data_IF_947674370345
#
_entry.id   IF_947674370345
#
_cell.length_a   1.000
_cell.length_b   1.000
_cell.length_c   1.000
_cell.angle_alpha   90.00
_cell.angle_beta   90.00
_cell.angle_gamma   90.00
#
_symmetry.space_group_name_H-M   'P 1'
#
loop_
_entity.id
_entity.type
_entity.pdbx_description
1 polymer ?
#
# COMPACT_ATOMS: atom_id res chain seq x y z
N UNK A 1 8.56 11.83 26.36
CA UNK A 1 6.98 11.05 26.24
C UNK A 1 6.60 10.69 24.59
N UNK A 2 6.45 9.96 24.12
CA UNK A 2 5.75 9.41 23.09
C UNK A 2 4.66 10.43 22.76
N UNK A 3 4.58 11.50 21.92
CA UNK A 3 4.11 12.40 21.84
C UNK A 3 2.39 11.25 20.93
N UNK A 4 1.08 11.47 21.69
CA UNK A 4 -0.20 10.56 20.63
C UNK A 4 -0.27 12.10 19.51
N UNK A 5 0.58 10.97 18.15
CA UNK A 5 -0.22 11.62 17.40
C UNK A 5 -1.69 11.48 16.83
N UNK A 6 -1.97 12.45 17.11
CA UNK A 6 -3.20 13.00 16.79
C UNK A 6 -3.40 12.66 15.12
N UNK A 7 -4.25 12.08 15.08
CA UNK A 7 -4.56 11.33 13.43
C UNK A 7 -5.00 12.14 12.64
N UNK A 8 -3.73 13.32 12.30
CA UNK A 8 -3.93 14.13 11.59
C UNK A 8 -4.64 14.20 9.89
N UNK A 9 -5.48 14.14 9.29
CA UNK A 9 -6.66 14.22 8.20
C UNK A 9 -5.04 14.06 7.26
N UNK A 10 -5.00 13.41 6.44
CA UNK A 10 -4.39 12.84 5.47
C UNK A 10 -5.07 12.94 3.94
N UNK A 11 -4.76 13.27 3.07
CA UNK A 11 -5.98 12.93 1.70
C UNK A 11 -5.77 11.51 1.47
N UNK A 12 -4.70 10.40 1.05
CA UNK A 12 -4.68 9.39 0.93
C UNK A 12 -5.25 8.41 2.58
N UNK A 13 -5.94 7.35 1.77
CA UNK A 13 -6.18 6.18 2.67
C UNK A 13 -4.93 5.06 2.98
N UNK A 14 -5.23 4.98 4.19
CA UNK A 14 -4.04 3.77 4.90
C UNK A 14 -4.09 2.61 3.64
N UNK A 15 -4.75 2.17 2.94
CA UNK A 15 -4.47 1.13 1.48
C UNK A 15 -3.72 2.28 0.58
N UNK A 16 -4.03 3.00 0.15
CA UNK A 16 -3.05 3.48 -0.27
C UNK A 16 -1.62 3.88 -0.27
N UNK A 17 -1.47 4.55 1.04
CA UNK A 17 -0.05 4.41 1.57
C UNK A 17 0.66 2.69 1.65
N UNK A 18 -0.03 1.73 2.03
CA UNK A 18 0.53 0.95 2.40
C UNK A 18 0.99 -0.15 1.11
N UNK A 19 -0.04 0.35 -0.23
CA UNK A 19 0.26 0.46 -1.61
C UNK A 19 1.53 1.21 -1.97
N UNK A 20 1.39 2.16 -1.84
CA UNK A 20 2.91 2.62 -1.68
C UNK A 20 4.27 2.63 -1.44
N UNK A 21 3.93 2.33 -0.14
CA UNK A 21 5.15 1.67 0.45
C UNK A 21 5.60 0.23 -0.30
N UNK A 22 4.92 -0.63 -0.68
CA UNK A 22 5.13 -1.83 -1.77
C UNK A 22 5.37 -1.63 -3.19
N UNK A 23 4.98 -0.25 -3.79
CA UNK A 23 5.50 0.04 -5.33
C UNK A 23 6.66 0.12 -4.70
N UNK A 24 7.17 1.08 -3.68
CA UNK A 24 8.41 1.64 -3.48
C UNK A 24 9.42 0.17 -3.00
N UNK A 25 9.14 -0.37 -2.26
CA UNK A 25 9.73 -1.70 -1.88
C UNK A 25 9.28 -2.62 -1.88
N UNK A 26 9.41 -3.78 -2.99
CA UNK A 26 8.27 -4.71 -2.71
C UNK A 26 8.73 -6.59 -2.01
N UNK A 27 9.88 -6.12 -1.25
CA UNK A 27 9.99 -6.70 -0.07
C UNK A 27 10.13 -6.37 0.97
N UNK A 28 9.28 -5.18 1.60
CA UNK A 28 9.18 -4.87 2.95
C UNK A 28 8.71 -6.09 3.59
N UNK A 29 9.12 -5.50 4.40
CA UNK A 29 8.83 -5.94 6.08
C UNK A 29 7.53 -5.65 6.48
N UNK A 30 6.11 -6.31 6.67
CA UNK A 30 4.93 -5.88 7.85
C UNK A 30 4.94 -4.44 8.46
N UNK A 31 6.26 -5.21 9.14
CA UNK A 31 6.96 -4.16 10.38
C UNK A 31 7.17 -2.64 10.18
N UNK A 32 7.92 -2.58 8.62
CA UNK A 32 8.84 -1.32 8.14
C UNK A 32 7.58 -0.69 7.34
N UNK A 33 6.55 -1.50 6.98
CA UNK A 33 5.48 -0.41 6.28
C UNK A 33 4.48 -0.36 7.56
N UNK A 34 4.62 -0.56 8.35
CA UNK A 34 3.66 0.03 9.65
C UNK A 34 3.95 0.77 10.42
N UNK A 35 5.52 1.16 10.41
CA UNK A 35 6.06 2.01 10.99
C UNK A 35 6.18 3.37 10.23
N UNK A 36 6.16 3.04 8.39
CA UNK A 36 6.31 4.34 8.00
C UNK A 36 4.63 5.00 7.49
N UNK A 37 3.64 4.02 7.59
CA UNK A 37 2.04 4.71 7.40
C UNK A 37 1.96 5.32 8.89
N UNK A 38 2.32 4.78 9.70
CA UNK A 38 1.94 5.00 10.82
C UNK A 38 0.61 4.33 11.81
N UNK A 39 0.49 3.12 11.48
CA UNK A 39 -0.30 1.85 11.65
C UNK A 39 -0.05 0.96 12.76
N UNK A 40 -0.94 -0.01 12.80
CA UNK A 40 -0.45 -1.29 13.15
C UNK A 40 0.06 -2.05 12.77
N UNK A 41 0.87 -3.46 12.93
CA UNK A 41 0.92 -4.57 11.97
C UNK A 41 0.05 -5.29 11.61
N UNK A 42 -1.02 -5.54 12.61
CA UNK A 42 -2.41 -5.94 11.95
C UNK A 42 -3.53 -5.28 11.17
N UNK A 43 -3.26 -3.96 11.15
CA UNK A 43 -3.84 -3.16 10.19
C UNK A 43 -3.31 -2.93 8.83
N UNK A 44 -1.99 -3.50 8.86
CA UNK A 44 -1.32 -3.49 7.11
C UNK A 44 -1.53 -4.64 6.99
N UNK A 45 -1.52 -5.88 7.69
CA UNK A 45 -1.67 -7.33 7.42
C UNK A 45 -3.62 -7.51 6.71
N UNK A 46 -4.31 -6.58 7.50
CA UNK A 46 -5.82 -6.44 7.23
C UNK A 46 -5.68 -6.01 6.00
N UNK A 47 -4.65 -4.64 5.59
CA UNK A 47 -4.92 -3.96 4.13
C UNK A 47 -4.08 -4.94 3.00
N UNK A 48 -3.20 -5.74 3.62
CA UNK A 48 -2.19 -6.78 2.60
C UNK A 48 -3.59 -7.52 1.95
N UNK A 49 -4.65 -8.18 3.05
CA UNK A 49 -5.72 -9.39 2.75
C UNK A 49 -6.90 -8.86 1.41
N UNK A 50 -7.34 -7.22 2.20
CA UNK A 50 -8.13 -6.56 1.87
C UNK A 50 -7.73 -5.94 -0.17
N UNK A 51 -6.01 -5.82 -0.49
CA UNK A 51 -5.73 -5.53 -1.22
C UNK A 51 -5.63 -6.96 -2.12
N UNK A 52 -5.01 -8.04 -1.95
CA UNK A 52 -5.11 -9.19 -2.51
C UNK A 52 -6.30 -9.64 -2.93
N UNK A 53 -7.44 -9.62 -2.02
CA UNK A 53 -8.87 -10.04 -2.29
C UNK A 53 -9.48 -8.91 -3.52
N UNK A 54 -8.81 -7.69 -3.27
CA UNK A 54 -9.09 -6.70 -4.54
C UNK A 54 -8.46 -6.94 -5.51
N UNK A 55 -7.38 -8.14 -6.28
CA UNK A 55 -6.45 -8.54 -7.05
C UNK A 55 -5.74 -7.21 -7.33
N UNK A 56 -5.64 -6.37 -6.38
CA UNK A 56 -4.55 -5.42 -6.88
C UNK A 56 -3.11 -5.98 -6.33
N UNK A 57 -3.13 -6.60 -5.63
CA UNK A 57 -1.62 -6.58 -5.09
C UNK A 57 -1.72 -8.70 -4.97
N UNK A 58 -0.45 -9.31 -5.04
CA UNK A 58 -0.22 -10.90 -5.04
C UNK A 58 1.10 -10.88 -4.06
N UNK A 59 0.63 -11.69 -2.75
CA UNK A 59 1.93 -12.44 -2.21
C UNK A 59 2.58 -13.63 -2.93
N UNK A 60 4.22 -13.59 -2.86
CA UNK A 60 4.69 -14.88 -3.27
C UNK A 60 5.76 -14.85 -2.10
N UNK A 61 5.67 -15.77 -1.33
CA UNK A 61 6.82 -16.39 -0.59
C UNK A 61 8.37 -16.63 -1.52
N UNK A 62 9.21 -15.96 -1.14
CA UNK A 62 10.76 -16.21 -2.26
C UNK A 62 11.25 -15.99 -0.80
N UNK A 63 11.58 -17.66 -0.76
CA UNK A 63 12.49 -18.19 1.23
C UNK A 63 12.36 -17.78 1.78
N UNK A 64 12.73 -17.02 2.65
CA UNK A 64 12.75 -16.38 3.80
C UNK A 64 11.53 -15.42 4.35
N UNK A 65 11.40 -14.30 2.88
CA UNK A 65 10.85 -13.30 2.58
C UNK A 65 9.77 -13.24 1.76
N UNK A 66 8.97 -12.60 1.86
CA UNK A 66 7.29 -12.23 1.06
C UNK A 66 7.87 -11.29 0.06
N UNK A 67 7.64 -11.51 -1.06
CA UNK A 67 7.55 -10.80 -2.14
C UNK A 67 6.16 -10.37 -2.60
N UNK A 68 5.72 -8.87 -2.83
CA UNK A 68 4.57 -8.47 -3.19
C UNK A 68 4.47 -8.13 -4.73
N UNK A 69 3.83 -8.34 -5.64
CA UNK A 69 3.50 -7.83 -6.86
C UNK A 69 2.54 -7.11 -7.19
N UNK A 70 2.67 -6.33 -7.73
CA UNK A 70 1.48 -4.51 -7.72
C UNK A 70 0.68 -5.93 -9.12
N UNK A 71 -1.15 -5.56 -9.33
CA UNK A 71 -1.09 -5.62 -10.25
C UNK A 71 -1.36 -4.29 -11.29
N UNK A 72 -0.25 -3.73 -11.67
CA UNK A 72 -0.39 -2.40 -12.27
C UNK A 72 -1.70 -1.81 -12.93
N UNK A 73 -2.15 -2.96 -13.65
CA UNK A 73 -3.41 -2.74 -14.34
C UNK A 73 -4.43 -2.71 -13.76
N UNK A 74 -4.66 -3.22 -12.55
CA UNK A 74 -5.71 -3.10 -11.68
C UNK A 74 -6.64 -1.47 -11.92
N UNK A 75 -7.53 -1.12 -11.67
CA UNK A 75 -8.85 -0.07 -11.97
C UNK A 75 -8.79 0.21 -10.37
N UNK A 76 -8.76 1.15 -10.33
CA UNK A 76 -9.51 1.91 -9.05
C UNK A 76 -10.73 2.00 -9.05
N UNK A 77 -11.32 1.43 -7.46
CA UNK A 77 -12.72 0.64 -7.44
C UNK A 77 -13.79 2.20 -7.45
N UNK A 78 -13.41 3.34 -6.79
CA UNK A 78 -14.15 4.47 -7.00
C UNK A 78 -14.95 4.44 -8.73
N UNK A 79 -16.16 5.13 -9.23
CA UNK A 79 -16.40 5.34 -9.93
C UNK A 79 -15.59 6.81 -10.60
N UNK A 80 -15.20 7.19 -10.05
CA UNK A 80 -14.89 9.40 -10.37
C UNK A 80 -13.25 8.64 -10.70
N UNK A 81 -12.88 7.55 -10.84
CA UNK A 81 -10.96 7.50 -11.05
C UNK A 81 -10.88 6.06 -11.60
N UNK A 82 -12.36 5.25 -11.68
CA UNK A 82 -12.24 4.13 -12.30
C UNK A 82 -11.75 3.87 -13.72
N UNK A 83 -11.06 5.01 -14.28
CA UNK A 83 -10.22 5.35 -15.64
C UNK A 83 -9.09 5.10 -15.39
N UNK A 84 -8.61 5.46 -14.42
CA UNK A 84 -7.53 4.89 -13.61
C UNK A 84 -6.65 3.62 -13.53
N UNK A 85 -5.61 3.02 -13.41
CA UNK A 85 -5.18 2.36 -13.17
C UNK A 85 -4.34 2.84 -11.69
N UNK A 86 -3.78 1.54 -10.90
CA UNK A 86 -2.94 1.32 -9.70
C UNK A 86 -2.21 1.97 -10.26
N UNK A 87 -1.11 1.56 -11.14
CA UNK A 87 -0.12 2.30 -11.56
C UNK A 87 0.06 3.76 -11.93
N UNK A 88 -1.15 4.28 -11.87
CA UNK A 88 -1.47 5.84 -12.74
C UNK A 88 -1.36 6.59 -11.21
N UNK A 89 -1.78 5.82 -10.02
CA UNK A 89 -2.14 6.34 -8.79
C UNK A 89 -0.47 6.32 -8.07
N UNK A 90 -0.10 5.58 -8.72
CA UNK A 90 2.02 5.38 -8.16
C UNK A 90 2.54 6.35 -8.41
N UNK A 91 2.25 6.44 -10.43
CA UNK A 91 3.39 7.04 -10.99
C UNK A 91 2.66 8.87 -10.43
N UNK A 92 1.98 8.74 -9.92
CA UNK A 92 1.12 10.01 -9.36
C UNK A 92 2.37 10.87 -8.37
N UNK A 93 2.15 9.91 -7.33
CA UNK A 93 3.27 10.21 -6.06
C UNK A 93 4.66 10.34 -6.37
N UNK A 94 5.16 8.88 -6.93
CA UNK A 94 6.43 8.73 -7.65
C UNK A 94 7.12 10.27 -8.38
N UNK A 95 7.33 11.07 -8.12
CA UNK A 95 8.38 12.20 -9.25
C UNK A 95 9.66 11.08 -9.90
N UNK A 96 9.47 10.67 -11.38
CA UNK A 96 10.84 10.95 -12.04
C UNK A 96 11.82 11.64 -11.31
N UNK A 97 13.20 11.56 -10.79
CA UNK A 97 13.87 12.13 -10.48
C UNK A 97 14.53 12.94 -11.95
#
# INVERSE_FOLDING_TARGET
MPEATSHTWTFLSNHAHVLLCIARDPDARVRDIAEQVGITERAVQRILTELEDGRVLARERRGRRTHYAIEANARLRHPLESHRSVADLVRLVEHDG
#
